data_IF_774633377046
#
_entry.id   IF_774633377046
#
_cell.length_a   1.000
_cell.length_b   1.000
_cell.length_c   1.000
_cell.angle_alpha   90.00
_cell.angle_beta   90.00
_cell.angle_gamma   90.00
#
_symmetry.space_group_name_H-M   'P 1'
#
loop_
_entity.id
_entity.type
_entity.pdbx_description
1 polymer ?
#
# COMPACT_ATOMS: atom_id res chain seq x y z
N UNK A 1 -12.88 4.18 31.30
CA UNK A 1 -11.96 2.43 31.19
C UNK A 1 -12.61 2.72 29.71
N UNK A 2 -11.52 3.21 28.36
CA UNK A 2 -11.86 3.33 27.27
C UNK A 2 -11.63 1.82 26.37
N UNK A 3 -13.25 1.19 26.63
CA UNK A 3 -13.12 -0.23 25.69
C UNK A 3 -13.28 0.52 24.48
N UNK A 4 -12.70 1.14 23.31
CA UNK A 4 -12.69 0.78 21.88
C UNK A 4 -12.56 0.16 21.14
N UNK A 5 -13.49 -0.93 21.93
CA UNK A 5 -13.66 -2.35 20.66
C UNK A 5 -13.65 -2.15 19.70
N UNK A 6 -12.96 -1.33 18.86
CA UNK A 6 -13.11 -1.54 17.14
C UNK A 6 -13.60 -2.18 16.45
N UNK A 7 -15.27 -1.75 15.79
CA UNK A 7 -15.66 -3.09 15.47
C UNK A 7 -15.12 -2.50 14.19
N UNK A 8 -14.52 -3.46 13.75
CA UNK A 8 -13.70 -3.77 12.45
C UNK A 8 -15.15 -4.60 12.10
N UNK A 9 -15.43 -3.70 10.89
CA UNK A 9 -16.92 -4.54 10.40
C UNK A 9 -16.41 -5.49 8.78
N UNK A 10 -17.00 -6.10 8.61
CA UNK A 10 -16.79 -6.84 7.35
C UNK A 10 -16.10 -5.92 6.31
N UNK A 11 -16.57 -4.59 6.17
CA UNK A 11 -16.18 -3.85 4.90
C UNK A 11 -14.73 -3.33 5.15
N UNK A 12 -14.36 -3.00 6.65
CA UNK A 12 -12.96 -2.65 7.11
C UNK A 12 -11.99 -3.39 6.85
N UNK A 13 -12.33 -5.00 7.15
CA UNK A 13 -11.30 -6.18 6.75
C UNK A 13 -11.05 -6.09 5.23
N UNK A 14 -12.15 -6.19 4.19
CA UNK A 14 -11.98 -6.11 3.16
C UNK A 14 -11.24 -5.09 2.48
N UNK A 15 -11.41 -3.55 3.16
CA UNK A 15 -10.92 -2.96 2.54
C UNK A 15 -9.19 -2.12 3.01
N UNK A 16 -8.83 -3.16 4.50
CA UNK A 16 -7.67 -3.51 4.53
C UNK A 16 -6.55 -4.47 3.60
N UNK A 17 -7.35 -5.58 3.82
CA UNK A 17 -6.95 -6.69 2.98
C UNK A 17 -6.27 -6.24 1.48
N UNK A 18 -7.66 -5.33 0.69
CA UNK A 18 -7.52 -5.36 -0.42
C UNK A 18 -6.48 -3.85 -0.75
N UNK A 19 -6.08 -2.80 0.36
CA UNK A 19 -5.26 -2.07 0.36
C UNK A 19 -3.89 -2.91 0.60
N UNK A 20 -3.49 -3.28 1.20
CA UNK A 20 -2.54 -4.47 1.18
C UNK A 20 -1.77 -5.00 -0.09
N UNK A 21 -2.65 -5.47 -0.57
CA UNK A 21 -2.97 -6.53 -1.90
C UNK A 21 -2.35 -5.78 -3.26
N UNK A 22 -3.00 -4.03 -3.38
CA UNK A 22 -2.65 -3.48 -4.22
C UNK A 22 -0.68 -3.12 -3.69
N UNK A 23 -0.94 -2.69 -2.56
CA UNK A 23 1.10 -2.33 -2.38
C UNK A 23 1.42 -3.30 -2.50
N UNK A 24 1.41 -4.35 -2.65
CA UNK A 24 2.16 -5.84 -2.92
C UNK A 24 2.62 -5.68 -4.37
N UNK A 25 1.42 -5.40 -5.27
CA UNK A 25 1.31 -5.15 -6.89
C UNK A 25 2.55 -4.10 -7.26
N UNK A 26 2.40 -2.71 -6.56
CA UNK A 26 3.27 -1.91 -7.04
C UNK A 26 4.69 -1.82 -7.36
N UNK A 27 5.52 -1.65 -8.31
CA UNK A 27 6.44 -1.66 -8.69
C UNK A 27 7.56 -0.78 -7.82
N UNK A 28 8.97 -1.86 -7.99
CA UNK A 28 9.87 -0.74 -7.27
C UNK A 28 9.82 0.82 -7.24
N UNK A 29 9.30 1.74 -6.68
CA UNK A 29 9.54 3.20 -6.96
C UNK A 29 9.01 3.76 -5.47
N UNK A 30 8.66 5.46 -5.85
CA UNK A 30 8.52 5.76 -4.93
C UNK A 30 7.34 6.82 -5.18
N UNK A 31 5.88 6.77 -4.23
CA UNK A 31 4.94 7.41 -4.75
C UNK A 31 4.15 8.26 -3.85
N UNK A 32 4.33 9.60 -3.96
CA UNK A 32 3.43 10.66 -3.44
C UNK A 32 2.20 10.91 -4.00
N UNK A 33 1.44 10.42 -2.41
CA UNK A 33 0.05 11.11 -2.46
C UNK A 33 0.14 12.57 -2.04
N UNK A 34 0.12 13.21 -2.20
CA UNK A 34 -0.39 14.98 -1.64
C UNK A 34 -1.77 15.02 -1.17
N UNK A 35 -2.29 14.73 -1.44
CA UNK A 35 -3.60 15.18 -0.72
C UNK A 35 -3.61 13.85 0.05
N UNK A 36 -2.97 13.30 0.62
CA UNK A 36 -3.25 12.67 1.86
C UNK A 36 -1.59 12.76 3.08
N UNK A 37 -0.97 13.24 2.41
CA UNK A 37 0.25 13.60 3.37
C UNK A 37 1.06 12.48 3.69
N UNK A 38 1.09 11.37 2.84
CA UNK A 38 1.51 10.02 2.35
C UNK A 38 3.10 9.57 1.28
N UNK A 39 3.62 9.26 1.84
CA UNK A 39 4.41 8.58 0.42
C UNK A 39 4.80 7.41 0.71
N UNK A 40 5.01 6.33 -0.50
CA UNK A 40 5.09 5.08 -0.36
C UNK A 40 6.07 4.72 -0.98
N UNK A 41 7.03 4.18 -0.27
CA UNK A 41 8.33 4.12 -0.88
C UNK A 41 8.39 2.18 -0.81
N UNK A 42 9.00 2.02 -1.87
CA UNK A 42 8.77 0.61 -2.59
C UNK A 42 10.65 0.12 -3.15
N UNK A 43 11.37 -0.71 -2.11
CA UNK A 43 12.45 -1.49 -2.65
C UNK A 43 12.62 -2.81 -2.87
N UNK A 44 13.72 -2.65 -3.30
CA UNK A 44 14.35 -4.61 -3.28
C UNK A 44 14.77 -4.31 -2.07
N UNK A 45 15.03 -5.28 -1.16
CA UNK A 45 15.74 -5.96 0.31
C UNK A 45 16.35 -7.18 -0.39
N UNK A 46 17.57 -7.02 0.17
CA UNK A 46 17.92 -8.57 0.14
C UNK A 46 17.98 -9.27 1.30
N UNK A 47 17.00 -10.56 1.56
CA UNK A 47 16.87 -11.24 2.88
C UNK A 47 18.37 -12.46 2.91
N UNK A 48 19.12 -12.42 4.01
CA UNK A 48 20.07 -13.83 3.90
C UNK A 48 18.75 -15.23 4.40
N UNK A 49 18.64 -16.04 3.63
CA UNK A 49 17.85 -17.26 3.63
C UNK A 49 19.58 -18.56 3.82
N UNK A 50 18.73 -19.78 4.26
CA UNK A 50 19.69 -21.11 5.02
C UNK A 50 20.55 -21.30 3.49
N UNK A 51 20.57 -20.67 2.18
CA UNK A 51 20.88 -21.57 1.06
C UNK A 51 21.23 -20.33 -0.20
N UNK A 52 20.98 -19.19 0.17
CA UNK A 52 21.28 -17.69 -0.58
C UNK A 52 21.01 -16.25 -0.10
N UNK A 53 20.65 -15.45 -1.20
CA UNK A 53 20.06 -14.22 -0.78
C UNK A 53 18.48 -14.51 -1.86
N UNK A 54 17.63 -14.25 -1.15
CA UNK A 54 15.88 -14.01 -1.29
C UNK A 54 15.55 -12.66 -1.73
N UNK A 55 15.61 -12.25 -3.22
CA UNK A 55 15.03 -10.44 -3.12
C UNK A 55 13.96 -10.57 -2.98
N UNK A 56 13.76 -10.01 -1.88
CA UNK A 56 12.14 -9.31 -1.33
C UNK A 56 11.86 -8.10 -1.71
N UNK A 57 10.47 -7.66 -1.80
CA UNK A 57 10.53 -6.25 -1.82
C UNK A 57 9.84 -5.42 -0.30
N UNK A 58 10.16 -4.32 0.29
CA UNK A 58 10.24 -3.59 1.31
C UNK A 58 9.48 -2.71 1.34
N UNK A 59 7.90 -2.24 1.57
CA UNK A 59 7.17 -1.23 1.16
C UNK A 59 7.08 -0.80 2.81
N UNK A 60 7.56 0.69 2.36
CA UNK A 60 7.43 1.93 3.74
C UNK A 60 6.15 2.57 2.92
N UNK A 61 5.62 3.17 4.37
CA UNK A 61 4.76 4.19 4.33
C UNK A 61 4.85 4.99 5.33
N UNK A 62 5.02 6.49 4.96
CA UNK A 62 5.71 7.33 5.37
C UNK A 62 4.88 8.44 5.71
N UNK A 63 4.73 9.52 6.33
CA UNK A 63 4.13 10.80 6.40
C UNK A 63 3.26 11.11 7.70
N UNK A 64 2.31 12.33 7.61
CA UNK A 64 1.57 12.15 8.65
C UNK A 64 0.44 11.49 9.72
N UNK A 65 0.27 10.22 9.13
CA UNK A 65 -0.20 9.51 9.52
C UNK A 65 0.53 7.51 9.32
N UNK A 66 1.60 7.80 9.92
CA UNK A 66 2.30 6.24 10.14
C UNK A 66 1.74 5.25 10.76
N UNK A 67 0.54 4.97 11.51
CA UNK A 67 0.11 4.47 12.26
C UNK A 67 0.03 2.76 11.49
N UNK A 68 -0.25 2.12 11.64
CA UNK A 68 -0.47 0.30 11.15
C UNK A 68 -1.73 0.53 10.22
N UNK A 69 -1.88 0.79 8.82
CA UNK A 69 -2.95 1.18 8.17
C UNK A 69 -4.28 0.21 8.94
N UNK A 70 -4.36 -0.87 9.49
CA UNK A 70 -5.85 -1.38 10.39
C UNK A 70 -6.43 -0.33 11.13
N UNK A 71 -5.32 0.56 11.81
CA UNK A 71 -6.13 1.48 12.76
C UNK A 71 -6.74 2.57 11.91
N UNK A 72 -6.20 3.14 10.31
CA UNK A 72 -6.87 4.10 9.69
C UNK A 72 -8.28 3.94 9.72
N UNK A 73 -9.16 4.77 9.72
CA UNK A 73 -10.94 4.21 9.43
C UNK A 73 -10.82 4.49 7.98
N UNK A 74 -12.34 3.98 7.73
CA UNK A 74 -12.72 3.64 7.01
C UNK A 74 -12.91 4.37 5.07
N UNK A 75 -13.12 5.73 5.64
CA UNK A 75 -12.79 6.71 4.76
C UNK A 75 -11.53 6.74 3.97
N UNK A 76 -10.38 6.64 4.83
CA UNK A 76 -8.90 6.88 4.66
C UNK A 76 -8.79 6.31 4.19
N UNK A 77 -9.26 4.31 4.42
CA UNK A 77 -8.95 3.34 3.81
C UNK A 77 -9.14 3.28 2.11
N UNK A 78 -10.86 4.32 2.15
CA UNK A 78 -11.46 3.93 0.50
C UNK A 78 -10.18 4.92 -0.30
N UNK A 79 -10.08 6.37 0.19
CA UNK A 79 -9.05 7.31 -0.41
C UNK A 79 -8.08 6.77 -0.71
N UNK A 80 -7.60 5.89 -0.11
CA UNK A 80 -6.47 5.51 -0.21
C UNK A 80 -6.05 4.22 -1.32
N UNK A 81 -6.74 3.05 -1.44
CA UNK A 81 -7.69 2.29 -1.81
C UNK A 81 -7.84 2.76 -3.82
N UNK A 82 -8.48 3.71 -3.73
CA UNK A 82 -8.75 4.78 -5.01
C UNK A 82 -7.00 4.77 -5.31
N UNK A 83 -6.46 5.92 -4.49
CA UNK A 83 -5.36 6.13 -5.15
C UNK A 83 -4.35 4.95 -5.47
N UNK A 84 -4.38 4.18 -4.69
CA UNK A 84 -3.33 2.66 -5.38
C UNK A 84 -3.91 2.54 -6.86
N UNK A 85 -5.09 2.37 -6.88
CA UNK A 85 -5.87 1.73 -7.59
C UNK A 85 -5.27 2.76 -9.41
N UNK A 86 -5.43 3.91 -9.05
CA UNK A 86 -5.30 4.97 -9.84
C UNK A 86 -3.37 4.68 -10.38
N UNK A 87 -2.80 4.48 -9.44
CA UNK A 87 -1.48 4.46 -9.85
C UNK A 87 -1.40 3.15 -10.77
N UNK A 88 -1.68 2.05 -10.33
CA UNK A 88 -1.43 0.43 -11.30
C UNK A 88 -1.87 0.99 -12.18
N UNK A 89 -3.28 1.16 -12.50
CA UNK A 89 -4.21 1.64 -14.08
C UNK A 89 -3.11 2.83 -14.55
N UNK A 90 -3.04 3.69 -13.95
CA UNK A 90 -1.86 4.50 -15.12
C UNK A 90 -0.57 3.50 -15.56
N UNK A 91 0.11 2.72 -14.43
CA UNK A 91 1.31 2.60 -14.64
C UNK A 91 1.11 1.19 -15.66
N UNK A 92 0.00 0.31 -15.88
CA UNK A 92 -0.50 -0.29 -16.54
C UNK A 92 -0.88 0.16 -18.21
N UNK A 93 -1.66 1.27 -18.26
CA UNK A 93 -1.59 1.95 -19.65
C UNK A 93 -0.56 2.42 -19.88
N UNK A 94 0.50 2.77 -19.49
CA UNK A 94 1.94 3.39 -19.68
C UNK A 94 2.62 2.08 -20.25
N UNK A 95 2.35 1.22 -19.92
CA UNK A 95 3.16 -0.74 -20.33
C UNK A 95 2.52 -0.58 -22.00
N UNK A 96 0.96 -0.51 -21.77
CA UNK A 96 0.64 -0.90 -23.12
C UNK A 96 0.45 -0.54 -24.74
N UNK A 97 0.92 1.02 -24.05
CA UNK A 97 1.01 2.43 -24.66
C UNK A 97 2.78 1.88 -25.16
N UNK A 98 3.55 1.49 -24.84
CA UNK A 98 5.35 1.18 -25.29
C UNK A 98 5.05 0.07 -26.03
N UNK A 99 4.21 -0.83 -26.18
CA UNK A 99 4.42 -2.35 -26.83
C UNK A 99 3.31 -2.51 -27.78
N UNK A 100 2.95 -1.41 -28.47
CA UNK A 100 2.22 -0.90 -29.83
C UNK A 100 3.57 -0.09 -30.92
#
# INVERSE_FOLDING_TARGET
MASSLLRSSERHKRLVTECNYLLLRLPINDYILHDMGLRIVVREQERPVRNGLEESKEIKIEGLSTGPIDYWDDFKLEKFYSKLTLILMNIYETHAMRTK
#
